data_IF_291895567241
#
_entry.id   IF_291895567241
#
_cell.length_a   1.000
_cell.length_b   1.000
_cell.length_c   1.000
_cell.angle_alpha   90.00
_cell.angle_beta   90.00
_cell.angle_gamma   90.00
#
_symmetry.space_group_name_H-M   'P 1'
#
loop_
_entity.id
_entity.type
_entity.pdbx_description
1 polymer ?
#
# COMPACT_ATOMS: atom_id res chain seq x y z
N UNK A 1 -30.34 8.42 -2.21
CA UNK A 1 -28.60 8.31 -2.02
C UNK A 1 -28.48 6.84 -2.82
N UNK A 2 -27.82 6.27 -3.57
CA UNK A 2 -27.54 5.13 -4.02
C UNK A 2 -26.35 4.70 -2.12
N UNK A 3 -27.08 3.70 -1.38
CA UNK A 3 -26.54 2.76 -0.03
C UNK A 3 -25.13 2.04 -1.45
N UNK A 4 -24.04 2.75 -0.73
CA UNK A 4 -22.92 1.47 -1.50
C UNK A 4 -23.35 0.33 -0.71
N UNK A 5 -23.55 -0.74 -1.04
CA UNK A 5 -22.87 -2.45 -0.93
C UNK A 5 -21.53 -2.41 0.24
N UNK A 6 -21.44 -3.30 0.71
CA UNK A 6 -20.64 -3.68 1.37
C UNK A 6 -19.67 -5.01 0.48
N UNK A 7 -20.48 -5.09 -0.71
CA UNK A 7 -19.02 -5.82 -2.01
C UNK A 7 -18.49 -4.55 -2.82
N UNK A 8 -19.53 -3.38 -2.68
CA UNK A 8 -18.58 -1.89 -3.17
C UNK A 8 -17.17 -1.09 -2.41
N UNK A 9 -17.71 -1.74 -1.10
CA UNK A 9 -16.73 -0.63 -0.25
C UNK A 9 -15.11 -1.89 -0.03
N UNK A 10 -15.38 -3.55 -0.43
CA UNK A 10 -14.39 -4.16 -0.38
C UNK A 10 -14.12 -3.84 -1.75
N UNK A 11 -14.55 -3.73 -2.41
CA UNK A 11 -13.88 -3.47 -3.90
C UNK A 11 -13.05 -2.23 -4.32
N UNK A 12 -13.41 -1.03 -3.42
CA UNK A 12 -12.86 0.15 -3.27
C UNK A 12 -11.33 -0.04 -2.47
N UNK A 13 -11.92 -0.95 -1.15
CA UNK A 13 -10.67 -1.19 -0.61
C UNK A 13 -9.29 -2.04 -1.06
N UNK A 14 -10.06 -2.97 -1.86
CA UNK A 14 -8.94 -3.74 -2.61
C UNK A 14 -8.33 -2.94 -3.95
N UNK A 15 -8.88 -2.15 -4.32
CA UNK A 15 -8.65 -0.92 -5.54
C UNK A 15 -7.57 0.26 -4.61
N UNK A 16 -8.09 0.87 -3.39
CA UNK A 16 -6.82 1.96 -2.71
C UNK A 16 -5.52 1.22 -1.82
N UNK A 17 -6.02 -0.25 -1.54
CA UNK A 17 -4.91 -0.82 -0.43
C UNK A 17 -3.74 -2.16 -1.19
N UNK A 18 -4.36 -2.45 -2.10
CA UNK A 18 -4.05 -3.91 -3.28
C UNK A 18 -2.96 -3.24 -4.41
N UNK A 19 -3.15 -1.96 -4.56
CA UNK A 19 -2.19 -1.59 -5.61
C UNK A 19 -0.75 -1.82 -5.30
N UNK A 20 -0.19 -1.01 -4.15
CA UNK A 20 1.05 -1.15 -3.79
C UNK A 20 1.55 -1.55 -2.21
N UNK A 21 3.06 -1.91 -2.59
CA UNK A 21 3.57 -2.33 -1.15
C UNK A 21 4.76 -1.44 -0.85
N UNK A 22 5.30 -1.20 0.24
CA UNK A 22 6.35 -0.56 0.77
C UNK A 22 7.34 -1.78 0.54
N UNK A 23 8.57 -1.10 -0.40
CA UNK A 23 9.65 -2.21 -0.52
C UNK A 23 10.92 -1.85 0.65
N UNK A 24 10.63 -0.79 1.46
CA UNK A 24 11.29 -0.17 2.45
C UNK A 24 10.70 0.36 3.05
N UNK A 25 11.40 0.48 4.85
CA UNK A 25 11.00 1.97 5.90
C UNK A 25 10.77 2.81 4.94
N UNK A 26 9.20 3.37 5.38
CA UNK A 26 8.34 4.95 5.09
C UNK A 26 8.03 5.21 6.66
N UNK A 27 8.75 6.67 6.52
CA UNK A 27 8.70 7.39 7.58
C UNK A 27 7.93 8.81 7.63
N UNK A 28 6.71 8.70 7.74
CA UNK A 28 5.69 10.32 7.40
C UNK A 28 5.37 10.92 8.63
N UNK A 29 5.74 12.13 8.90
CA UNK A 29 5.63 13.20 10.12
C UNK A 29 7.01 12.97 10.70
N UNK A 30 7.85 12.39 10.58
CA UNK A 30 9.10 11.85 11.59
C UNK A 30 8.93 10.28 11.83
N UNK A 31 8.17 9.45 11.52
CA UNK A 31 7.23 8.60 12.54
C UNK A 31 7.02 7.22 11.38
N UNK A 32 7.60 6.18 11.88
CA UNK A 32 7.48 5.17 10.56
C UNK A 32 5.81 4.91 10.73
N UNK A 33 5.31 4.41 9.63
CA UNK A 33 4.46 4.55 9.01
C UNK A 33 4.29 3.01 8.21
N UNK A 34 5.13 3.11 7.61
CA UNK A 34 4.89 1.49 6.72
C UNK A 34 6.43 0.69 6.95
N UNK A 35 6.29 -0.80 6.94
CA UNK A 35 7.39 -1.50 6.87
C UNK A 35 7.37 -2.21 5.85
N UNK A 36 8.91 -2.43 5.25
CA UNK A 36 8.66 -3.42 4.36
C UNK A 36 7.50 -4.57 4.05
N UNK A 37 7.17 -4.71 2.57
CA UNK A 37 5.95 -5.66 3.11
C UNK A 37 4.04 -5.35 3.09
N UNK A 38 4.40 -3.96 4.09
CA UNK A 38 3.27 -3.28 4.41
C UNK A 38 2.30 -3.10 3.01
N UNK A 39 0.90 -2.92 2.66
CA UNK A 39 -0.08 -2.46 1.70
C UNK A 39 -0.10 -0.96 2.15
N UNK A 40 0.21 -0.05 0.95
CA UNK A 40 0.21 1.22 0.74
C UNK A 40 -1.04 1.59 0.28
N UNK A 41 -1.71 2.48 0.33
CA UNK A 41 -3.06 3.53 -0.41
C UNK A 41 -2.34 3.53 -1.19
N UNK A 42 -3.07 3.80 -2.49
CA UNK A 42 -3.06 4.49 -3.75
C UNK A 42 -2.84 6.09 -3.44
N UNK A 43 -3.92 6.37 -2.89
CA UNK A 43 -4.72 7.47 -2.53
C UNK A 43 -2.82 8.07 -1.56
N UNK A 44 -1.59 7.37 -0.72
CA UNK A 44 -0.84 8.12 -0.31
C UNK A 44 0.43 8.62 -1.04
N UNK A 45 0.74 7.47 -2.25
CA UNK A 45 1.86 7.55 -3.04
C UNK A 45 1.27 8.58 -4.31
N UNK A 46 0.04 8.60 -5.01
CA UNK A 46 -0.72 9.69 -5.84
C UNK A 46 -1.08 11.30 -5.18
N UNK A 47 -1.53 10.90 -3.60
CA UNK A 47 -0.83 12.28 -2.86
C UNK A 47 0.54 12.52 -2.67
N UNK A 48 1.40 12.25 -3.06
CA UNK A 48 2.62 12.52 -2.59
C UNK A 48 3.54 12.39 -1.24
N UNK A 49 2.58 11.76 -0.22
CA UNK A 49 2.53 11.46 1.08
C UNK A 49 3.73 10.37 1.24
N UNK A 50 4.00 9.44 0.43
CA UNK A 50 4.83 8.29 0.10
C UNK A 50 5.34 8.48 -0.83
N UNK A 51 6.66 8.15 -1.26
CA UNK A 51 7.56 8.28 -2.42
C UNK A 51 7.46 6.97 -3.46
N UNK A 52 7.08 7.58 -4.28
CA UNK A 52 6.97 6.49 -5.35
C UNK A 52 7.70 5.65 -5.67
N UNK A 53 9.43 6.01 -5.08
CA UNK A 53 10.71 5.13 -5.30
C UNK A 53 10.53 3.77 -4.12
N UNK A 54 9.71 4.59 -2.90
CA UNK A 54 9.91 3.75 -1.39
C UNK A 54 8.77 1.96 -1.62
N UNK A 55 7.71 2.62 -2.59
CA UNK A 55 6.89 1.68 -2.96
C UNK A 55 7.09 0.53 -4.36
N UNK A 56 6.67 -0.70 -4.56
CA UNK A 56 6.12 -1.57 -5.75
C UNK A 56 4.81 -1.82 -5.89
N UNK A 57 4.66 -2.06 -6.83
CA UNK A 57 3.16 -2.45 -7.44
C UNK A 57 2.88 -3.42 -6.85
N UNK A 58 2.30 -4.17 -6.16
CA UNK A 58 1.99 -5.33 -5.46
C UNK A 58 1.95 -6.68 -6.62
N UNK A 59 1.90 -6.17 -7.78
CA UNK A 59 2.06 -7.58 -8.94
C UNK A 59 3.51 -8.19 -9.48
N UNK A 60 4.60 -7.12 -8.44
CA UNK A 60 5.88 -7.27 -8.81
C UNK A 60 6.77 -8.39 -8.10
N UNK A 61 7.60 -8.51 -8.54
CA UNK A 61 8.79 -9.53 -7.79
C UNK A 61 9.59 -8.85 -6.60
N UNK A 62 9.49 -7.32 -6.50
CA UNK A 62 10.04 -6.64 -5.44
C UNK A 62 9.02 -6.66 -4.42
N UNK A 63 7.11 -6.44 -4.31
CA UNK A 63 6.41 -5.98 -3.37
C UNK A 63 6.03 -7.66 -3.06
N UNK A 64 6.54 -9.05 -3.97
CA UNK A 64 6.49 -10.04 -3.24
C UNK A 64 7.73 -10.00 -2.11
N UNK A 65 8.88 -9.82 -2.61
CA UNK A 65 9.80 -10.56 -1.80
C UNK A 65 9.94 -9.58 -0.69
N UNK A 66 9.04 -7.92 -0.88
CA UNK A 66 9.01 -7.43 0.76
C UNK A 66 8.01 -7.95 1.77
N UNK A 67 7.02 -8.50 0.79
CA UNK A 67 6.16 -9.36 1.81
C UNK A 67 6.42 -10.31 2.45
N UNK A 68 7.12 -11.28 1.45
CA UNK A 68 7.66 -12.65 1.92
C UNK A 68 8.82 -12.04 2.83
N UNK A 69 9.40 -11.18 3.37
CA UNK A 69 10.35 -10.59 4.16
C UNK A 69 9.63 -9.95 5.75
N UNK A 70 8.54 -9.78 5.54
CA UNK A 70 7.04 -9.21 6.87
C UNK A 70 7.28 -10.61 7.39
N UNK A 71 7.20 -11.36 6.39
CA UNK A 71 7.15 -13.34 7.30
C UNK A 71 7.92 -13.62 8.15
N UNK A 72 8.83 -13.50 8.04
CA UNK A 72 10.56 -13.96 8.26
C UNK A 72 10.87 -13.67 10.14
#
# INVERSE_FOLDING_TARGET
MAEKTVDDYRAEQRAEWGTYVATEPIDIAGARAFNPGDAVPASHVEGGVVPSWAVAKSTTKAAAAAAASKEG
#
